data_IF_956809633720
#
_entry.id   IF_956809633720
#
_cell.length_a   1.000
_cell.length_b   1.000
_cell.length_c   1.000
_cell.angle_alpha   90.00
_cell.angle_beta   90.00
_cell.angle_gamma   90.00
#
_symmetry.space_group_name_H-M   'P 1'
#
loop_
_entity.id
_entity.type
_entity.pdbx_description
1 polymer ?
#
# COMPACT_ATOMS: atom_id res chain seq x y z
N UNK A 1 6.31 -3.07 15.14
CA UNK A 1 6.71 -3.89 15.96
C UNK A 1 7.43 -4.02 16.92
N UNK A 2 7.03 -4.00 18.41
CA UNK A 2 8.03 -4.25 19.34
C UNK A 2 7.89 -5.65 20.20
N UNK A 3 9.57 -6.37 20.32
CA UNK A 3 9.28 -7.14 21.38
C UNK A 3 8.87 -6.77 22.44
N UNK A 4 8.79 -7.92 23.77
CA UNK A 4 8.44 -7.79 24.51
C UNK A 4 9.10 -6.84 25.60
N UNK A 5 10.26 -6.66 25.70
CA UNK A 5 11.05 -5.54 26.46
C UNK A 5 10.88 -4.10 25.32
N UNK A 6 9.82 -4.03 24.55
CA UNK A 6 9.85 -2.88 24.05
C UNK A 6 10.33 -1.83 22.75
N UNK A 7 11.59 -2.98 22.79
CA UNK A 7 12.25 -3.18 21.47
C UNK A 7 11.86 -3.00 20.11
N UNK A 8 12.42 -2.07 19.07
CA UNK A 8 11.79 -2.21 17.46
C UNK A 8 11.81 -3.74 17.33
N UNK A 9 11.21 -4.57 16.52
CA UNK A 9 11.26 -6.07 15.88
C UNK A 9 10.97 -5.96 14.68
N UNK A 10 12.04 -6.25 13.84
CA UNK A 10 12.06 -6.75 12.72
C UNK A 10 11.52 -7.98 12.48
N UNK A 11 10.49 -8.40 11.39
CA UNK A 11 9.21 -9.71 11.41
C UNK A 11 11.12 -10.63 10.82
N UNK A 12 10.36 -12.12 10.68
CA UNK A 12 11.34 -12.37 10.57
C UNK A 12 11.00 -13.05 8.94
N UNK A 13 10.28 -13.00 8.21
CA UNK A 13 9.78 -12.73 6.95
C UNK A 13 10.52 -11.59 6.54
N UNK A 14 10.32 -10.25 6.50
CA UNK A 14 10.93 -9.12 6.31
C UNK A 14 12.18 -9.30 6.41
N UNK A 15 13.23 -9.93 7.51
CA UNK A 15 14.10 -9.90 7.25
C UNK A 15 14.94 -10.82 6.09
N UNK A 16 14.24 -12.42 5.92
CA UNK A 16 14.45 -13.00 5.16
C UNK A 16 14.36 -12.78 3.83
N UNK A 17 13.41 -11.53 3.17
CA UNK A 17 13.22 -11.29 1.96
C UNK A 17 13.99 -10.34 1.15
N UNK A 18 14.91 -9.29 2.78
CA UNK A 18 15.76 -8.38 2.55
C UNK A 18 16.78 -8.87 2.15
N UNK A 19 17.96 -10.19 2.92
CA UNK A 19 18.80 -10.86 2.70
C UNK A 19 18.10 -11.49 1.07
N UNK A 20 17.30 -11.98 0.21
CA UNK A 20 17.07 -12.48 -0.75
C UNK A 20 17.56 -11.33 -1.69
N UNK A 21 16.78 -10.46 -1.49
CA UNK A 21 17.01 -8.91 -2.26
C UNK A 21 18.44 -8.15 -2.53
N UNK A 22 19.22 -8.20 -1.68
CA UNK A 22 19.92 -8.41 -1.57
C UNK A 22 21.37 -9.09 -2.24
N UNK A 23 20.99 -10.49 -2.54
CA UNK A 23 21.43 -11.40 -3.12
C UNK A 23 21.39 -11.64 -4.96
N UNK A 24 19.96 -10.65 -5.05
CA UNK A 24 19.46 -10.77 -6.57
C UNK A 24 20.25 -9.89 -7.46
N UNK A 25 21.18 -10.67 -7.83
CA UNK A 25 21.76 -10.26 -9.26
C UNK A 25 21.14 -8.80 -10.32
N UNK A 26 19.85 -9.71 -10.38
CA UNK A 26 18.94 -8.73 -11.32
C UNK A 26 18.14 -7.61 -10.59
N UNK A 27 18.53 -7.19 -9.07
CA UNK A 27 17.64 -5.98 -8.52
C UNK A 27 18.44 -4.83 -9.25
N UNK A 28 17.82 -3.81 -9.53
CA UNK A 28 17.93 -2.59 -9.98
C UNK A 28 17.35 -1.34 -9.26
N UNK A 29 17.71 -0.29 -9.25
CA UNK A 29 17.12 1.03 -8.84
C UNK A 29 16.30 2.07 -10.07
N UNK A 30 16.30 1.55 -11.37
CA UNK A 30 15.20 2.21 -12.08
C UNK A 30 14.03 2.48 -11.47
N UNK A 31 13.07 3.50 -12.43
CA UNK A 31 11.99 4.36 -11.80
C UNK A 31 10.76 2.66 -12.20
N UNK A 32 9.91 2.69 -11.19
CA UNK A 32 9.32 1.99 -10.99
C UNK A 32 7.99 2.65 -11.94
N UNK A 33 7.27 1.88 -12.95
CA UNK A 33 5.69 2.98 -13.30
C UNK A 33 4.86 3.91 -12.45
N UNK A 34 4.44 4.69 -13.16
CA UNK A 34 3.16 5.92 -12.46
C UNK A 34 2.78 5.42 -11.13
N UNK A 35 2.12 4.02 -11.36
CA UNK A 35 1.14 3.20 -10.18
C UNK A 35 1.64 2.45 -9.52
N UNK A 36 3.19 2.07 -9.83
CA UNK A 36 4.05 1.56 -8.67
C UNK A 36 4.32 0.36 -9.45
N UNK A 37 4.61 -0.63 -8.58
CA UNK A 37 4.68 -2.25 -8.89
C UNK A 37 3.71 -2.76 -8.32
N UNK A 38 3.92 -3.52 -10.03
CA UNK A 38 2.24 -4.13 -10.41
C UNK A 38 1.98 -5.16 -8.72
N UNK A 39 2.80 -6.17 -9.06
CA UNK A 39 3.10 -7.10 -7.87
C UNK A 39 2.29 -6.63 -6.38
N UNK A 40 2.86 -5.24 -5.85
CA UNK A 40 2.73 -4.71 -4.63
C UNK A 40 1.23 -4.76 -4.71
N UNK A 41 0.97 -3.52 -6.26
CA UNK A 41 -0.47 -2.88 -5.67
C UNK A 41 -1.22 -4.41 -5.93
N UNK A 42 -1.50 -5.92 -6.98
CA UNK A 42 -2.08 -6.85 -7.25
C UNK A 42 -2.37 -7.39 -5.30
N UNK A 43 -1.36 -8.00 -4.85
CA UNK A 43 -1.12 -8.18 -3.33
C UNK A 43 -2.07 -7.43 -2.46
N UNK A 44 -1.51 -6.01 -2.33
CA UNK A 44 -2.04 -5.14 -1.44
C UNK A 44 -3.99 -5.29 -1.22
N UNK A 45 -4.08 -5.11 -2.92
CA UNK A 45 -5.20 -4.99 -2.88
C UNK A 45 -6.46 -6.69 -2.57
N UNK A 46 -5.69 -7.53 -3.16
CA UNK A 46 -6.24 -8.76 -2.83
C UNK A 46 -6.16 -9.19 -1.22
N UNK A 47 -5.38 -8.53 -0.52
CA UNK A 47 -5.29 -8.35 0.92
C UNK A 47 -6.41 -7.68 1.72
N UNK A 48 -6.63 -6.38 1.24
CA UNK A 48 -7.53 -5.65 1.10
C UNK A 48 -8.88 -5.82 1.30
N UNK A 49 -9.40 -6.55 0.17
CA UNK A 49 -10.83 -6.75 -0.50
C UNK A 49 -11.21 -8.40 -0.29
N UNK A 50 -9.63 -9.00 -0.39
CA UNK A 50 -9.91 -10.54 -0.62
C UNK A 50 -9.72 -10.83 -2.27
N UNK A 51 -9.43 -11.82 -2.35
CA UNK A 51 -8.60 -12.54 -4.27
C UNK A 51 -9.82 -12.97 -4.78
N UNK A 52 -11.40 -13.49 -4.05
CA UNK A 52 -12.48 -13.40 -4.63
C UNK A 52 -13.27 -12.59 -4.63
N UNK A 53 -13.05 -10.99 -4.41
CA UNK A 53 -14.02 -10.02 -4.33
C UNK A 53 -14.55 -9.53 -6.17
N UNK A 54 -16.00 -9.60 -6.41
CA UNK A 54 -16.37 -9.55 -7.55
C UNK A 54 -16.08 -8.36 -8.23
N UNK A 55 -15.63 -7.28 -6.95
CA UNK A 55 -14.85 -6.26 -8.13
C UNK A 55 -13.62 -5.90 -8.40
N UNK A 56 -12.68 -6.53 -8.03
CA UNK A 56 -11.43 -7.17 -8.57
C UNK A 56 -11.53 -8.10 -9.56
N UNK A 57 -12.33 -9.53 -9.47
CA UNK A 57 -12.87 -10.08 -10.72
C UNK A 57 -13.23 -9.01 -11.51
N UNK A 58 -14.16 -8.33 -11.36
CA UNK A 58 -15.08 -7.45 -12.88
C UNK A 58 -13.40 -6.41 -13.45
N UNK A 59 -12.69 -6.19 -12.61
CA UNK A 59 -11.79 -5.43 -13.10
C UNK A 59 -12.38 -3.65 -12.59
N UNK A 60 -13.00 -3.93 -12.25
CA UNK A 60 -13.71 -2.41 -11.02
C UNK A 60 -13.21 -1.95 -10.14
N UNK A 61 -11.98 -2.72 -9.22
CA UNK A 61 -10.91 -2.20 -8.34
C UNK A 61 -9.41 -2.83 -8.64
N UNK A 62 -8.51 -1.43 -8.25
CA UNK A 62 -7.18 -1.96 -8.35
C UNK A 62 -6.48 -1.14 -7.01
N UNK A 63 -5.04 -1.44 -7.46
CA UNK A 63 -4.67 -0.30 -6.25
C UNK A 63 -3.42 0.52 -6.83
N UNK A 64 -3.18 1.66 -6.60
CA UNK A 64 -1.49 2.37 -6.55
C UNK A 64 -0.69 2.48 -5.60
N UNK A 65 0.26 2.42 -5.77
CA UNK A 65 1.32 2.45 -4.80
C UNK A 65 1.59 3.88 -4.14
N UNK A 66 1.91 3.93 -2.85
CA UNK A 66 1.62 5.16 -2.23
C UNK A 66 2.50 5.31 -1.18
N UNK A 67 2.84 6.61 -0.88
CA UNK A 67 4.05 6.73 0.26
C UNK A 67 3.50 6.79 1.79
N UNK A 68 3.09 5.68 1.69
CA UNK A 68 2.42 4.64 2.90
C UNK A 68 1.03 5.25 3.65
N UNK A 69 0.62 5.29 4.63
CA UNK A 69 -1.03 5.48 4.79
C UNK A 69 -0.87 7.39 4.81
N UNK A 70 -0.19 7.94 5.05
CA UNK A 70 -0.16 9.44 4.72
C UNK A 70 -0.11 9.64 3.45
N UNK A 71 0.18 9.14 2.68
CA UNK A 71 0.41 9.21 0.56
C UNK A 71 -0.62 8.55 0.37
N UNK A 72 -1.29 7.78 0.57
CA UNK A 72 -2.19 7.49 0.55
C UNK A 72 -3.63 8.05 0.81
N UNK A 73 -3.69 8.45 1.97
CA UNK A 73 -4.84 9.46 2.67
C UNK A 73 -4.80 10.98 1.49
N UNK A 74 -3.68 11.30 1.54
CA UNK A 74 -3.17 12.80 0.74
C UNK A 74 -4.02 12.71 -0.88
N UNK A 75 -3.39 11.64 -1.95
CA UNK A 75 -3.36 10.91 -2.53
C UNK A 75 -4.96 10.95 -3.29
N UNK A 76 -5.62 9.90 -2.08
CA UNK A 76 -7.48 9.87 -2.19
C UNK A 76 -7.92 10.95 -1.66
N UNK A 77 -7.66 11.67 -0.86
CA UNK A 77 -8.38 12.73 -0.74
C UNK A 77 -8.20 14.25 -1.65
N UNK A 78 -6.90 14.31 -3.15
CA UNK A 78 -7.29 14.96 -3.70
C UNK A 78 -7.97 14.68 -5.20
N UNK A 79 -7.84 13.24 -5.04
CA UNK A 79 -9.10 12.41 -5.96
C UNK A 79 -10.27 12.86 -5.64
N UNK A 80 -10.38 12.65 -4.35
CA UNK A 80 -12.29 13.42 -4.28
C UNK A 80 -12.27 14.59 -4.52
N UNK A 81 -11.73 15.65 -3.90
CA UNK A 81 -12.18 16.75 -4.15
C UNK A 81 -11.77 16.99 -5.35
N UNK A 82 -10.82 17.04 -5.67
CA UNK A 82 -10.19 18.02 -7.51
C UNK A 82 -10.52 17.18 -8.75
N UNK A 83 -11.42 16.11 -8.51
CA UNK A 83 -11.78 14.98 -9.25
C UNK A 83 -12.98 14.78 -9.57
N UNK A 84 -13.37 14.25 -8.61
CA UNK A 84 -15.38 14.01 -7.84
C UNK A 84 -15.81 15.61 -7.58
N UNK A 85 -15.12 16.41 -7.50
CA UNK A 85 -15.90 17.83 -6.48
C UNK A 85 -16.67 17.45 -5.29
N UNK A 86 -16.09 16.58 -4.37
CA UNK A 86 -16.37 16.67 -3.14
C UNK A 86 -15.49 17.29 -1.99
N UNK A 87 -16.69 18.14 -1.76
CA UNK A 87 -16.74 19.46 -0.60
C UNK A 87 -17.06 19.23 0.78
N UNK A 88 -17.43 18.35 1.54
CA UNK A 88 -17.74 18.05 2.82
C UNK A 88 -16.81 16.24 2.93
N UNK A 89 -16.04 16.58 4.39
CA UNK A 89 -15.54 14.89 4.49
C UNK A 89 -15.35 15.26 6.11
N UNK A 90 -16.04 13.87 6.42
CA UNK A 90 -16.63 13.79 7.79
C UNK A 90 -14.92 12.71 8.50
N UNK A 91 -14.90 12.40 10.02
CA UNK A 91 -13.59 12.28 10.64
C UNK A 91 -14.21 12.14 11.68
N UNK A 92 -13.63 10.81 12.44
CA UNK A 92 -14.20 10.65 13.71
C UNK A 92 -14.26 11.40 14.98
N UNK A 93 -14.17 11.64 16.18
CA UNK A 93 -14.22 12.33 17.32
C UNK A 93 -13.62 11.10 18.61
N UNK A 94 -12.42 10.72 19.23
CA UNK A 94 -11.56 11.76 18.30
C UNK A 94 -11.04 10.72 16.67
N UNK A 95 -10.10 11.27 16.34
CA UNK A 95 -9.28 11.01 15.29
C UNK A 95 -7.57 10.61 15.39
N UNK A 96 -7.09 9.97 14.53
CA UNK A 96 -5.53 10.06 14.53
C UNK A 96 -4.45 11.46 14.40
#
# INVERSE_FOLDING_TARGET
YRTNEGKPWVLPVVKKVEKNLAHDELQNHEYLPVLGLEPLCTSATEMLLGKKCPKILQGSAFGVQSLSGTGALRIGAEFLSRILHYDTFYYSKPTW
#
